data_IF_260678220887
#
_entry.id   IF_260678220887
#
_cell.length_a   1.000
_cell.length_b   1.000
_cell.length_c   1.000
_cell.angle_alpha   90.00
_cell.angle_beta   90.00
_cell.angle_gamma   90.00
#
_symmetry.space_group_name_H-M   'P 1'
#
loop_
_entity.id
_entity.type
_entity.pdbx_description
1 polymer ?
#
# COMPACT_ATOMS: atom_id res chain seq x y z
N UNK A 1 -27.10 -6.45 -45.15
CA UNK A 1 -27.71 -5.54 -44.17
C UNK A 1 -28.43 -6.23 -43.52
N UNK A 2 -28.95 -7.55 -43.02
CA UNK A 2 -29.48 -8.28 -42.18
C UNK A 2 -29.15 -9.09 -41.30
N UNK A 3 -27.57 -9.65 -42.17
CA UNK A 3 -26.58 -10.65 -41.66
C UNK A 3 -25.28 -9.48 -40.97
N UNK A 4 -25.46 -8.75 -41.36
CA UNK A 4 -24.47 -7.34 -40.49
C UNK A 4 -25.08 -7.44 -38.84
N UNK A 5 -26.15 -6.71 -38.83
CA UNK A 5 -27.24 -7.20 -37.68
C UNK A 5 -26.95 -8.16 -36.71
N UNK A 6 -27.08 -9.54 -37.14
CA UNK A 6 -26.82 -11.10 -36.44
C UNK A 6 -25.72 -10.83 -35.75
N UNK A 7 -24.37 -10.59 -36.60
CA UNK A 7 -22.94 -10.21 -36.44
C UNK A 7 -22.57 -9.28 -35.16
N UNK A 8 -23.37 -8.06 -35.50
CA UNK A 8 -23.11 -6.97 -34.11
C UNK A 8 -24.05 -7.87 -32.72
N UNK A 9 -24.96 -8.38 -32.77
CA UNK A 9 -26.19 -8.43 -31.92
C UNK A 9 -25.14 -10.06 -31.35
N UNK A 10 -24.36 -10.77 -32.24
CA UNK A 10 -23.47 -11.99 -31.29
C UNK A 10 -22.43 -11.40 -30.40
N UNK A 11 -21.47 -10.73 -31.01
CA UNK A 11 -20.68 -9.47 -30.43
C UNK A 11 -21.02 -8.95 -29.44
N UNK A 12 -22.11 -8.36 -29.07
CA UNK A 12 -22.94 -7.90 -27.78
C UNK A 12 -23.15 -8.66 -26.90
N UNK A 13 -23.64 -10.36 -27.06
CA UNK A 13 -24.22 -10.94 -26.16
C UNK A 13 -22.50 -11.81 -25.27
N UNK A 14 -21.41 -11.80 -26.11
CA UNK A 14 -20.21 -11.87 -25.43
C UNK A 14 -19.41 -10.99 -24.77
N UNK A 15 -20.03 -9.77 -24.42
CA UNK A 15 -19.49 -8.91 -23.84
C UNK A 15 -20.30 -8.36 -22.77
N UNK A 16 -21.42 -9.20 -21.96
CA UNK A 16 -22.42 -9.24 -21.13
C UNK A 16 -22.26 -10.35 -19.89
N UNK A 17 -21.61 -11.81 -19.76
CA UNK A 17 -21.32 -12.65 -19.15
C UNK A 17 -20.08 -12.58 -18.55
N UNK A 18 -19.68 -11.46 -18.38
CA UNK A 18 -18.72 -11.75 -17.26
C UNK A 18 -18.48 -10.96 -15.73
N UNK A 19 -19.38 -10.46 -15.70
CA UNK A 19 -19.67 -9.50 -14.86
C UNK A 19 -20.44 -10.32 -13.34
N UNK A 20 -20.64 -11.46 -13.48
CA UNK A 20 -21.43 -12.38 -12.15
C UNK A 20 -20.57 -13.05 -11.71
N UNK A 21 -19.34 -13.05 -11.95
CA UNK A 21 -18.35 -14.16 -10.90
C UNK A 21 -17.68 -12.96 -9.84
N UNK A 22 -18.48 -12.75 -9.15
CA UNK A 22 -18.00 -12.76 -7.87
C UNK A 22 -16.20 -13.41 -7.74
N UNK A 23 -15.11 -12.98 -7.46
CA UNK A 23 -14.07 -13.27 -7.45
C UNK A 23 -13.81 -14.17 -6.08
N UNK A 24 -13.10 -15.56 -6.14
CA UNK A 24 -12.96 -16.25 -5.19
C UNK A 24 -12.95 -15.62 -3.43
N UNK A 25 -12.16 -14.49 -3.20
CA UNK A 25 -11.62 -13.52 -2.53
C UNK A 25 -12.87 -12.99 -1.74
N UNK A 26 -13.54 -12.45 -2.69
CA UNK A 26 -14.92 -10.79 -2.36
C UNK A 26 -15.83 -12.32 -1.54
N UNK A 27 -15.75 -13.61 -1.81
CA UNK A 27 -17.02 -14.24 -1.72
C UNK A 27 -16.36 -14.40 -0.16
N UNK A 28 -15.39 -14.99 0.28
CA UNK A 28 -14.84 -15.20 1.50
C UNK A 28 -14.88 -13.66 2.32
N UNK A 29 -14.95 -12.22 1.95
CA UNK A 29 -14.25 -11.31 2.53
C UNK A 29 -16.44 -11.02 2.94
N UNK A 30 -17.08 -11.28 2.05
CA UNK A 30 -18.76 -11.17 2.27
C UNK A 30 -18.85 -12.10 3.07
N UNK A 31 -18.63 -13.54 3.46
CA UNK A 31 -18.69 -14.56 4.65
C UNK A 31 -18.35 -13.63 5.95
N UNK A 32 -17.16 -13.06 5.86
CA UNK A 32 -16.31 -12.69 7.32
C UNK A 32 -17.50 -11.26 7.91
N UNK A 33 -17.98 -10.56 6.41
CA UNK A 33 -18.56 -9.04 7.06
C UNK A 33 -20.01 -10.01 7.58
N UNK A 34 -20.76 -10.81 6.96
CA UNK A 34 -21.86 -11.62 7.81
C UNK A 34 -21.31 -12.26 8.71
N UNK A 35 -20.46 -11.94 9.80
CA UNK A 35 -20.20 -12.75 10.87
C UNK A 35 -19.79 -13.86 10.92
N UNK A 36 -19.51 -14.72 9.70
CA UNK A 36 -19.23 -16.18 9.37
C UNK A 36 -17.77 -16.44 9.10
N UNK A 37 -16.77 -15.39 9.75
CA UNK A 37 -15.36 -15.40 9.76
C UNK A 37 -14.92 -16.66 10.23
N UNK A 38 -15.88 -17.44 10.76
CA UNK A 38 -15.26 -19.05 11.44
C UNK A 38 -15.40 -20.12 9.76
N UNK A 39 -16.35 -20.01 9.50
CA UNK A 39 -16.42 -20.58 8.07
C UNK A 39 -15.05 -20.37 7.27
N UNK A 40 -14.73 -19.49 7.02
CA UNK A 40 -13.85 -19.18 6.20
C UNK A 40 -12.46 -19.25 7.00
N UNK A 41 -12.23 -19.53 8.43
CA UNK A 41 -10.74 -19.89 8.90
C UNK A 41 -10.72 -21.09 8.66
N UNK A 42 -11.62 -22.00 8.30
CA UNK A 42 -11.67 -23.80 8.05
C UNK A 42 -11.12 -23.97 7.04
N UNK A 43 -11.32 -23.21 5.92
CA UNK A 43 -11.31 -23.31 4.51
C UNK A 43 -9.99 -22.63 4.06
N UNK A 44 -9.38 -21.53 5.03
CA UNK A 44 -8.03 -20.77 4.50
C UNK A 44 -6.90 -21.68 4.54
N UNK A 45 -6.76 -22.92 5.25
CA UNK A 45 -5.20 -23.41 5.11
C UNK A 45 -5.08 -24.16 3.58
N UNK A 46 -6.21 -24.84 3.53
CA UNK A 46 -6.40 -25.49 2.06
C UNK A 46 -6.28 -24.48 0.81
N UNK A 47 -6.87 -22.95 0.98
CA UNK A 47 -6.64 -21.76 0.03
C UNK A 47 -5.01 -21.20 0.00
N UNK A 48 -3.90 -21.15 1.34
CA UNK A 48 -3.23 -20.64 1.34
C UNK A 48 -2.69 -22.08 0.88
N UNK A 49 -2.86 -23.34 0.81
CA UNK A 49 -1.98 -24.45 0.12
C UNK A 49 -1.87 -24.27 -1.78
N UNK A 50 -3.22 -24.03 -2.15
CA UNK A 50 -3.58 -24.09 -3.51
C UNK A 50 -3.01 -22.78 -4.01
N UNK A 51 -3.27 -21.73 -3.40
CA UNK A 51 -2.60 -20.14 -4.00
C UNK A 51 -1.60 -19.21 -3.06
N UNK A 52 -0.71 -20.41 -2.77
CA UNK A 52 0.61 -19.52 -1.88
C UNK A 52 0.86 -18.36 -2.30
N UNK A 53 0.52 -17.53 -3.32
CA UNK A 53 0.90 -15.89 -3.53
C UNK A 53 -0.25 -15.83 -4.64
N UNK A 54 -1.05 -15.64 -3.75
CA UNK A 54 -2.31 -15.03 -4.68
C UNK A 54 -2.63 -14.05 -3.46
N UNK A 55 -2.22 -12.47 -3.97
CA UNK A 55 -2.55 -11.83 -2.82
C UNK A 55 -3.88 -11.14 -2.16
N UNK A 56 -5.21 -11.74 -2.86
CA UNK A 56 -6.45 -11.72 -2.19
C UNK A 56 -6.28 -12.92 -0.87
N UNK A 57 -5.81 -14.16 -1.27
CA UNK A 57 -6.01 -15.28 -0.12
C UNK A 57 -4.66 -15.15 0.99
N UNK A 58 -3.66 -13.75 0.94
CA UNK A 58 -2.36 -13.14 2.17
C UNK A 58 -3.55 -12.26 2.44
N UNK A 59 -4.42 -11.55 1.66
CA UNK A 59 -5.56 -10.54 2.31
C UNK A 59 -6.44 -11.18 3.34
N UNK A 60 -6.96 -12.29 2.92
CA UNK A 60 -8.00 -13.13 3.58
C UNK A 60 -7.64 -13.84 5.23
N UNK A 61 -6.33 -14.23 4.35
CA UNK A 61 -5.29 -14.32 5.60
C UNK A 61 -4.64 -13.11 7.09
N UNK A 62 -4.51 -12.15 6.09
CA UNK A 62 -4.23 -11.36 7.52
C UNK A 62 -5.81 -10.65 7.93
N UNK A 63 -7.03 -10.85 7.25
CA UNK A 63 -7.76 -10.11 7.96
C UNK A 63 -8.11 -11.44 9.12
N UNK A 64 -7.98 -12.47 9.15
CA UNK A 64 -8.70 -13.48 10.08
C UNK A 64 -7.59 -13.44 11.05
N UNK A 65 -6.71 -13.12 11.39
CA UNK A 65 -5.38 -13.21 12.27
C UNK A 65 -5.33 -12.02 13.33
N UNK A 66 -5.84 -13.17 14.67
CA UNK A 66 -5.81 -12.12 15.80
C UNK A 66 -4.65 -11.23 16.14
N UNK A 67 -3.33 -11.88 16.03
CA UNK A 67 -1.94 -10.88 16.22
C UNK A 67 -2.09 -9.79 14.79
N UNK A 68 -1.91 -8.36 15.77
CA UNK A 68 -2.51 -7.54 14.48
C UNK A 68 -0.57 -7.23 13.92
N UNK A 69 0.43 -7.68 15.02
CA UNK A 69 1.73 -7.01 14.18
C UNK A 69 2.11 -8.29 13.08
N UNK A 70 1.36 -9.64 13.38
CA UNK A 70 1.55 -10.49 12.45
C UNK A 70 0.94 -10.08 10.58
N UNK A 71 -0.61 -9.77 11.35
CA UNK A 71 -1.28 -9.17 9.95
C UNK A 71 -0.76 -8.01 9.11
N UNK A 72 -0.12 -7.23 9.95
CA UNK A 72 0.63 -5.83 9.81
C UNK A 72 1.79 -6.47 8.76
N UNK A 73 2.51 -7.91 9.21
CA UNK A 73 3.70 -8.19 8.51
C UNK A 73 3.26 -9.30 7.02
N UNK A 74 1.69 -9.68 6.61
CA UNK A 74 1.95 -9.89 5.63
C UNK A 74 0.96 -8.61 4.25
N UNK A 75 0.16 -7.72 5.58
CA UNK A 75 0.14 -6.43 4.36
C UNK A 75 1.49 -5.92 3.87
N UNK A 76 2.07 -5.95 4.74
CA UNK A 76 3.46 -5.03 4.22
C UNK A 76 3.96 -6.08 3.59
N UNK A 77 3.95 -7.54 2.79
CA UNK A 77 4.38 -8.33 1.84
C UNK A 77 3.61 -8.33 0.62
N UNK A 78 2.30 -7.45 0.55
CA UNK A 78 0.97 -7.36 -0.78
C UNK A 78 1.51 -6.45 -1.06
N UNK A 79 1.76 -5.42 -0.12
CA UNK A 79 2.12 -4.07 -0.80
C UNK A 79 3.58 -3.87 -1.42
N UNK A 80 4.20 -4.29 -1.09
CA UNK A 80 5.42 -4.92 -1.55
C UNK A 80 5.93 -5.53 -2.79
N UNK A 81 5.08 -7.14 -2.89
CA UNK A 81 5.36 -7.96 -3.74
C UNK A 81 3.77 -7.89 -4.58
N UNK A 82 2.95 -6.99 -4.47
CA UNK A 82 1.91 -7.10 -5.66
C UNK A 82 1.08 -6.19 -5.34
N UNK A 83 2.26 -4.80 -5.79
CA UNK A 83 1.83 -3.73 -5.88
C UNK A 83 0.63 -2.89 -7.01
N UNK A 84 0.13 -3.96 -7.89
CA UNK A 84 -0.61 -4.07 -8.59
C UNK A 84 -1.63 -4.28 -8.55
N UNK A 85 -1.95 -5.48 -7.19
CA UNK A 85 -3.10 -6.18 -6.82
C UNK A 85 -4.22 -5.27 -6.53
N UNK A 86 -5.49 -5.64 -6.79
CA UNK A 86 -6.90 -5.36 -6.37
C UNK A 86 -6.93 -5.12 -5.11
N UNK A 87 -6.08 -5.74 -3.80
CA UNK A 87 -5.78 -6.02 -2.63
C UNK A 87 -4.68 -4.86 -2.09
N UNK A 88 -4.06 -4.03 -3.09
CA UNK A 88 -2.68 -3.66 -2.47
C UNK A 88 -2.73 -2.32 -1.96
N UNK A 89 -4.34 -1.36 -2.41
CA UNK A 89 -4.45 -0.10 -1.76
C UNK A 89 -5.21 -0.78 -0.43
N UNK A 90 -5.82 -1.80 -0.15
CA UNK A 90 -6.88 -2.30 0.74
C UNK A 90 -5.57 -2.83 2.00
N UNK A 91 -4.29 -3.42 1.50
CA UNK A 91 -3.30 -4.02 2.96
C UNK A 91 -3.01 -2.22 2.65
N UNK A 92 -2.40 -1.60 2.04
CA UNK A 92 -1.88 -0.64 2.61
C UNK A 92 -2.70 0.49 3.49
N UNK A 93 -4.26 0.51 3.39
CA UNK A 93 -4.77 1.22 4.36
C UNK A 93 -4.88 0.27 5.73
N UNK A 94 -4.98 -0.74 5.66
CA UNK A 94 -4.64 -1.40 7.15
C UNK A 94 -3.22 -0.99 8.24
N UNK A 95 -2.18 -1.26 6.50
CA UNK A 95 -0.81 -0.58 7.43
C UNK A 95 -0.84 1.36 8.09
N UNK A 96 -1.98 1.80 7.39
CA UNK A 96 -2.00 3.62 7.64
C UNK A 96 -2.98 2.81 9.11
N UNK A 97 -3.83 2.10 9.52
CA UNK A 97 -5.08 1.83 10.50
C UNK A 97 -3.76 1.44 11.82
N UNK A 98 -3.57 0.38 11.06
CA UNK A 98 -2.67 -0.19 12.69
C UNK A 98 -1.07 0.73 13.18
N UNK A 99 -0.73 1.61 12.52
CA UNK A 99 -0.11 2.50 12.82
C UNK A 99 -0.83 4.35 13.44
N UNK A 100 -1.75 4.15 12.90
CA UNK A 100 -2.74 5.35 13.50
C UNK A 100 -3.08 4.87 15.01
N UNK A 101 -3.68 3.78 15.15
CA UNK A 101 -4.62 2.86 15.45
C UNK A 101 -3.30 2.59 17.15
N UNK A 102 -2.07 2.29 17.20
CA UNK A 102 -0.94 2.15 18.20
C UNK A 102 0.08 3.84 18.11
N UNK A 103 -0.46 4.61 17.68
CA UNK A 103 0.04 6.62 18.12
C UNK A 103 1.40 6.56 17.36
N UNK A 104 1.35 5.48 16.36
CA UNK A 104 3.21 5.57 16.10
C UNK A 104 3.09 7.10 15.26
N UNK A 105 3.03 8.48 15.52
CA UNK A 105 3.00 9.21 14.59
C UNK A 105 3.81 9.48 13.65
N UNK A 106 5.10 8.75 13.28
CA UNK A 106 6.11 8.93 12.35
C UNK A 106 5.77 7.97 11.05
N UNK A 107 5.57 6.33 11.88
CA UNK A 107 5.05 5.65 10.55
C UNK A 107 3.63 6.42 10.28
N UNK A 108 2.32 6.43 10.70
CA UNK A 108 1.30 6.51 10.30
C UNK A 108 1.34 7.96 9.08
N UNK A 109 2.13 8.82 9.95
CA UNK A 109 2.22 10.15 8.52
C UNK A 109 2.42 9.49 7.24
N UNK A 110 4.03 8.72 7.68
CA UNK A 110 4.39 8.52 6.11
C UNK A 110 3.75 6.94 5.74
N UNK A 111 3.22 6.42 6.49
CA UNK A 111 2.08 4.95 5.55
C UNK A 111 1.08 5.45 4.41
N UNK A 112 0.76 6.55 5.39
CA UNK A 112 -0.62 7.73 5.04
C UNK A 112 -0.15 8.42 3.11
N UNK A 113 1.42 9.15 3.27
CA UNK A 113 1.62 9.17 2.32
C UNK A 113 2.08 8.38 1.58
N UNK A 114 2.45 7.32 1.77
CA UNK A 114 2.83 6.08 0.96
C UNK A 114 1.19 5.92 -0.14
N UNK A 115 0.32 5.70 0.68
CA UNK A 115 -1.41 5.73 0.17
C UNK A 115 -1.58 6.56 -0.54
N UNK A 116 -1.34 7.90 -0.29
CA UNK A 116 -1.88 9.21 -1.31
C UNK A 116 -1.16 9.09 -2.45
N UNK A 117 0.09 8.71 -2.42
CA UNK A 117 0.86 8.53 -3.93
C UNK A 117 0.29 7.37 -4.57
N UNK A 118 0.61 6.41 -4.24
CA UNK A 118 0.24 5.00 -5.04
C UNK A 118 -0.69 4.54 -5.49
N UNK A 119 -2.42 4.72 -4.26
CA UNK A 119 -3.40 4.43 -4.70
C UNK A 119 -4.09 5.95 -4.65
N UNK A 120 -3.64 6.93 -5.05
CA UNK A 120 -5.11 8.00 -5.08
C UNK A 120 -6.55 8.00 -5.46
N UNK A 121 -6.95 6.89 -5.66
CA UNK A 121 -8.04 6.63 -6.23
C UNK A 121 -9.04 5.85 -5.47
N UNK A 122 -8.04 4.94 -3.98
CA UNK A 122 -8.83 4.16 -3.13
C UNK A 122 -9.72 4.92 -2.75
N UNK A 123 -11.23 3.86 -3.05
CA UNK A 123 -12.44 4.33 -1.89
C UNK A 123 -12.05 4.63 -0.25
N UNK A 124 -11.18 3.73 0.31
CA UNK A 124 -10.58 3.94 1.40
C UNK A 124 -9.51 5.37 1.87
N UNK A 125 -9.08 5.96 0.52
CA UNK A 125 -8.43 7.21 1.22
C UNK A 125 -8.65 8.13 2.06
N UNK A 126 -9.82 8.70 2.05
CA UNK A 126 -10.45 9.66 2.64
C UNK A 126 -10.76 9.30 4.56
N UNK A 127 -10.94 7.85 4.70
CA UNK A 127 -10.89 7.30 5.81
C UNK A 127 -9.65 7.34 6.49
N UNK A 128 -8.53 7.21 5.78
CA UNK A 128 -7.24 7.22 5.93
C UNK A 128 -6.39 8.65 6.45
N UNK A 129 -6.97 9.18 5.74
CA UNK A 129 -6.85 11.00 6.16
C UNK A 129 -8.03 11.00 7.55
N UNK A 130 -8.86 10.65 7.43
CA UNK A 130 -9.31 10.78 8.87
C UNK A 130 -8.80 10.38 10.03
N UNK A 131 -8.46 9.06 9.97
CA UNK A 131 -7.85 8.35 10.97
C UNK A 131 -6.71 9.05 11.85
N UNK A 132 -6.14 8.78 10.51
CA UNK A 132 -4.47 9.70 10.81
C UNK A 132 -4.59 10.87 11.69
N UNK A 133 -5.57 11.97 11.06
CA UNK A 133 -5.91 13.43 11.82
C UNK A 133 -6.36 13.05 13.23
N UNK A 134 -7.33 11.88 13.27
CA UNK A 134 -8.25 11.92 14.70
C UNK A 134 -7.41 11.44 15.78
N UNK A 135 -5.96 10.43 15.19
CA UNK A 135 -5.27 9.45 16.23
C UNK A 135 -4.06 10.46 16.52
N UNK A 136 -3.11 11.09 15.67
CA UNK A 136 -2.02 11.67 15.99
C UNK A 136 -2.11 13.18 15.33
N UNK A 137 -2.74 13.60 14.92
CA UNK A 137 -3.17 14.89 14.83
C UNK A 137 -2.69 15.01 13.42
N UNK A 138 -2.27 16.29 12.47
CA UNK A 138 -1.80 16.91 11.11
C UNK A 138 -0.52 16.77 11.56
N UNK A 139 0.40 16.59 10.43
CA UNK A 139 1.44 16.34 10.15
C UNK A 139 2.31 17.41 10.92
N UNK A 140 3.20 17.59 11.97
CA UNK A 140 4.05 18.82 11.89
C UNK A 140 4.72 18.92 10.73
N UNK A 141 4.33 19.99 10.36
CA UNK A 141 5.18 20.98 9.46
C UNK A 141 6.03 21.62 9.92
N UNK A 142 7.02 20.82 10.28
CA UNK A 142 8.65 21.77 10.52
C UNK A 142 8.78 22.51 9.73
N UNK A 143 8.47 23.52 9.86
CA UNK A 143 8.87 25.38 8.99
C UNK A 143 10.05 25.53 9.03
N UNK A 144 10.99 24.36 9.42
CA UNK A 144 12.69 24.78 9.06
C UNK A 144 12.67 25.21 8.14
N UNK A 145 13.17 26.11 7.47
CA UNK A 145 14.00 26.47 5.96
C UNK A 145 14.77 25.52 5.58
N UNK A 146 14.39 25.03 4.35
CA UNK A 146 15.49 24.43 3.70
C UNK A 146 16.84 24.03 4.12
N UNK A 147 17.23 23.14 5.07
CA UNK A 147 18.78 23.41 5.19
C UNK A 147 19.42 23.72 3.91
N UNK A 148 19.78 25.02 4.27
CA UNK A 148 20.89 25.90 3.09
C UNK A 148 22.35 24.81 3.17
N UNK A 149 22.24 23.93 2.23
CA UNK A 149 23.22 23.00 2.34
C UNK A 149 24.76 24.11 1.99
N UNK A 150 25.16 24.56 2.87
CA UNK A 150 26.51 25.17 2.99
C UNK A 150 27.34 24.66 1.65
N UNK A 151 27.97 25.20 0.77
CA UNK A 151 28.70 24.89 -0.19
C UNK A 151 29.60 24.42 0.83
N UNK A 152 30.41 23.08 0.21
CA UNK A 152 31.38 22.56 0.60
C UNK A 152 32.68 23.24 0.33
N UNK A 153 33.76 23.52 1.56
CA UNK A 153 34.87 24.30 1.23
C UNK A 153 35.54 24.02 -0.08
N UNK A 154 35.61 24.79 -0.76
CA UNK A 154 36.58 24.49 -2.43
C UNK A 154 37.66 24.32 -1.40
N UNK A 155 38.02 22.69 -1.99
CA UNK A 155 39.45 22.41 -2.37
C UNK A 155 40.35 22.76 -3.40
N UNK A 156 40.01 24.39 -3.57
CA UNK A 156 41.36 24.57 -4.77
C UNK A 156 41.56 26.38 -4.58
N UNK A 157 42.15 26.12 -3.06
CA UNK A 157 43.46 27.12 -3.68
C UNK A 157 44.72 27.02 -2.34
N UNK A 158 45.04 26.32 -2.44
CA UNK A 158 46.50 26.93 -1.85
C UNK A 158 47.93 25.68 -2.20
N UNK A 159 48.75 25.84 -3.06
CA UNK A 159 49.93 24.73 -3.50
C UNK A 159 50.61 25.83 -4.32
N UNK A 160 51.52 26.74 -4.20
CA UNK A 160 52.19 27.92 -4.75
C UNK A 160 53.29 28.88 -3.49
N UNK A 161 54.24 28.58 -2.60
CA UNK A 161 54.84 29.64 -2.20
C UNK A 161 55.66 28.70 -1.78
N UNK A 162 57.48 28.38 -2.22
CA UNK A 162 58.34 27.78 -1.20
C UNK A 162 58.81 29.21 -1.14
N UNK A 163 59.36 29.44 0.52
CA UNK A 163 60.33 30.38 0.71
C UNK A 163 61.76 29.58 0.97
N UNK A 164 62.59 30.07 -0.59
CA UNK A 164 63.82 30.09 -0.20
C UNK A 164 64.73 30.51 1.24
N UNK A 165 65.39 29.79 1.59
CA UNK A 165 65.88 30.53 2.69
C UNK A 165 67.94 30.82 2.75
N UNK A 166 68.38 31.50 2.60
CA UNK A 166 69.81 31.39 2.69
C UNK A 166 70.49 30.86 3.42
N UNK A 167 71.76 30.38 3.21
CA UNK A 167 72.65 30.23 4.07
C UNK A 167 74.21 30.38 3.68
N UNK A 168 75.07 30.69 4.47
CA UNK A 168 76.39 31.20 4.64
C UNK A 168 77.38 30.45 3.67
#
# INVERSE_FOLDING_TARGET
MKFYIFLVALLVVTTTSNFAQSSMVHNRLRLIMNGKANEVRKELPDLIKEFPDDPGVMFLNGILMEDATKALSVYEQITREFPQSEWADDAQWRIVQYYALKRDTTRAHRELGTYKRNYPMSEFLIHAIDIVKATVGEPIVTTTPPEVKKPAPDKTSEKSITPTSPKS
#
